data_IF_185047217630
#
_entry.id   IF_185047217630
#
_cell.length_a   1.000
_cell.length_b   1.000
_cell.length_c   1.000
_cell.angle_alpha   90.00
_cell.angle_beta   90.00
_cell.angle_gamma   90.00
#
_symmetry.space_group_name_H-M   'P 1'
#
loop_
_entity.id
_entity.type
_entity.pdbx_description
1 polymer ?
#
# COMPACT_ATOMS: atom_id res chain seq x y z
N UNK A 1 -0.10 4.91 -22.49
CA UNK A 1 -0.72 5.09 -21.50
C UNK A 1 -1.91 3.94 -20.79
N UNK A 2 -1.06 2.90 -19.74
CA UNK A 2 -1.74 1.73 -19.44
C UNK A 2 -3.21 2.52 -18.56
N UNK A 3 -4.24 1.65 -18.36
CA UNK A 3 -5.19 2.29 -17.18
C UNK A 3 -5.30 1.22 -16.76
N UNK A 4 -5.91 0.90 -15.16
CA UNK A 4 -6.44 -0.05 -14.13
C UNK A 4 -7.54 0.47 -13.93
N UNK A 5 -8.52 -0.28 -13.55
CA UNK A 5 -9.97 0.21 -12.86
C UNK A 5 -9.84 -0.90 -11.75
N UNK A 6 -10.64 -0.66 -10.80
CA UNK A 6 -10.57 -1.33 -9.74
C UNK A 6 -11.89 -1.67 -9.59
N UNK A 7 -11.91 -3.18 -10.08
CA UNK A 7 -13.27 -4.29 -10.18
C UNK A 7 -13.78 -4.12 -8.91
N UNK A 8 -14.65 -4.83 -8.76
CA UNK A 8 -15.28 -5.44 -7.54
C UNK A 8 -15.05 -7.20 -7.02
N UNK A 9 -16.37 -7.60 -6.69
CA UNK A 9 -16.07 -8.65 -6.28
C UNK A 9 -16.84 -9.66 -7.55
N UNK A 10 -17.76 -8.99 -7.86
CA UNK A 10 -18.70 -9.94 -8.53
C UNK A 10 -17.72 -10.50 -9.92
N UNK A 11 -16.52 -10.39 -10.21
CA UNK A 11 -16.16 -10.94 -11.65
C UNK A 11 -15.10 -12.26 -10.84
N UNK A 12 -14.91 -12.00 -9.59
CA UNK A 12 -14.06 -13.43 -8.75
C UNK A 12 -15.32 -14.43 -8.54
N UNK A 13 -16.52 -13.75 -8.07
CA UNK A 13 -17.34 -14.61 -7.81
C UNK A 13 -17.70 -15.42 -8.89
N UNK A 14 -18.25 -15.13 -10.04
CA UNK A 14 -18.67 -15.46 -11.72
C UNK A 14 -17.34 -16.68 -11.85
N UNK A 15 -15.93 -16.21 -11.33
CA UNK A 15 -15.12 -17.06 -11.65
C UNK A 15 -15.17 -18.14 -11.01
N UNK A 16 -15.73 -18.46 -9.76
CA UNK A 16 -15.66 -19.59 -8.53
C UNK A 16 -16.75 -20.22 -8.72
N UNK A 17 -17.82 -19.85 -9.60
CA UNK A 17 -19.29 -20.60 -9.58
C UNK A 17 -19.27 -21.07 -11.13
N UNK A 18 -18.71 -20.82 -12.09
CA UNK A 18 -18.06 -21.22 -13.74
C UNK A 18 -17.18 -21.95 -13.26
N UNK A 19 -16.05 -22.07 -12.70
CA UNK A 19 -15.04 -22.68 -12.87
C UNK A 19 -14.24 -23.76 -11.47
N UNK A 20 -14.63 -23.19 -10.60
CA UNK A 20 -14.48 -23.94 -9.13
C UNK A 20 -12.32 -23.86 -9.32
N UNK A 21 -11.90 -22.86 -9.35
CA UNK A 21 -10.27 -22.67 -9.59
C UNK A 21 -9.84 -22.94 -8.75
N UNK A 22 -8.64 -23.22 -8.20
CA UNK A 22 -7.49 -23.55 -7.00
C UNK A 22 -7.03 -22.44 -6.88
N UNK A 23 -6.88 -21.31 -7.97
CA UNK A 23 -5.79 -19.87 -7.75
C UNK A 23 -6.89 -19.27 -8.90
N UNK A 24 -7.34 -18.03 -8.55
CA UNK A 24 -7.72 -16.85 -9.59
C UNK A 24 -6.50 -15.71 -9.27
N UNK A 25 -6.05 -15.54 -10.35
CA UNK A 25 -4.78 -14.56 -10.38
C UNK A 25 -6.09 -13.06 -11.16
N UNK A 26 -6.09 -12.21 -10.66
CA UNK A 26 -6.66 -10.77 -11.03
C UNK A 26 -5.39 -9.38 -11.67
N UNK A 27 -6.12 -8.65 -12.09
CA UNK A 27 -5.59 -7.17 -12.29
C UNK A 27 -6.80 -6.49 -11.05
N UNK A 28 -6.05 -5.40 -11.10
CA UNK A 28 -6.80 -4.56 -9.71
C UNK A 28 -8.34 -4.71 -9.47
N UNK A 29 -8.44 -5.17 -8.35
CA UNK A 29 -10.35 -4.96 -7.67
C UNK A 29 -9.58 -4.25 -6.26
N UNK A 30 -10.76 -3.76 -5.61
CA UNK A 30 -10.79 -3.41 -4.68
C UNK A 30 -10.19 -4.36 -3.35
N UNK A 31 -9.29 -3.93 -2.40
CA UNK A 31 -8.75 -4.74 -1.31
C UNK A 31 -9.64 -5.52 -0.54
N UNK A 32 -11.28 -4.90 -0.20
CA UNK A 32 -11.34 -5.18 0.20
C UNK A 32 -12.72 -6.56 -0.18
N UNK A 33 -12.83 -6.30 -1.42
CA UNK A 33 -13.61 -7.40 -2.79
C UNK A 33 -12.74 -8.33 -2.78
N UNK A 34 -11.50 -8.49 -2.39
CA UNK A 34 -10.84 -9.87 -2.58
C UNK A 34 -11.74 -10.85 -0.95
N UNK A 35 -11.91 -9.94 -0.40
CA UNK A 35 -12.69 -10.88 0.45
C UNK A 35 -13.86 -10.86 0.77
N UNK A 36 -14.69 -10.09 0.07
CA UNK A 36 -15.79 -9.93 -0.10
C UNK A 36 -16.22 -10.78 -0.79
N UNK A 37 -15.63 -11.61 -1.85
CA UNK A 37 -16.35 -12.05 -2.90
C UNK A 37 -16.55 -13.44 -2.18
N UNK A 38 -15.46 -14.13 -1.77
CA UNK A 38 -15.31 -15.64 -0.94
C UNK A 38 -16.69 -15.44 0.18
N UNK A 39 -17.25 -14.59 0.44
CA UNK A 39 -18.10 -14.49 1.67
C UNK A 39 -19.55 -14.67 0.80
N UNK A 40 -19.47 -13.52 -0.50
CA UNK A 40 -20.61 -13.54 -1.09
C UNK A 40 -20.87 -15.31 -1.75
N UNK A 41 -19.93 -16.05 -2.10
CA UNK A 41 -19.91 -16.64 -2.96
C UNK A 41 -20.33 -18.17 -1.87
N UNK A 42 -19.58 -18.22 -0.78
CA UNK A 42 -19.92 -19.64 0.09
C UNK A 42 -20.80 -19.41 0.95
N UNK A 43 -21.29 -17.98 1.36
CA UNK A 43 -22.15 -17.94 2.45
C UNK A 43 -23.73 -17.43 1.47
N UNK A 44 -23.67 -17.52 0.04
CA UNK A 44 -24.48 -17.31 -1.06
C UNK A 44 -25.70 -15.99 -0.51
N UNK A 45 -24.64 -14.69 -0.20
CA UNK A 45 -25.49 -13.44 -0.07
C UNK A 45 -25.96 -13.37 -1.46
N UNK A 46 -26.97 -12.91 -1.59
CA UNK A 46 -27.70 -12.13 -2.64
C UNK A 46 -26.89 -10.66 -2.38
N UNK A 47 -26.37 -10.05 -4.22
CA UNK A 47 -26.44 -9.00 -4.17
C UNK A 47 -27.23 -7.64 -4.17
N UNK A 48 -28.13 -7.81 -3.89
CA UNK A 48 -29.33 -7.15 -3.19
C UNK A 48 -29.79 -6.70 -1.74
N UNK A 49 -29.20 -7.45 -1.06
CA UNK A 49 -28.78 -6.99 0.71
C UNK A 49 -27.20 -6.51 0.43
N UNK A 50 -27.72 -5.48 0.70
CA UNK A 50 -27.08 -4.33 0.55
C UNK A 50 -26.22 -4.32 2.48
N UNK A 51 -26.88 -5.25 2.98
CA UNK A 51 -26.47 -4.61 4.25
C UNK A 51 -25.58 -5.91 4.92
N UNK A 52 -25.66 -6.97 4.34
CA UNK A 52 -24.41 -8.02 3.94
C UNK A 52 -23.67 -7.59 3.41
N UNK A 53 -23.50 -7.21 2.21
CA UNK A 53 -22.94 -6.11 1.77
C UNK A 53 -21.68 -5.21 2.11
N UNK A 54 -21.98 -4.34 2.92
CA UNK A 54 -21.43 -3.32 3.56
C UNK A 54 -20.93 -4.10 4.76
N UNK A 55 -21.40 -4.85 5.67
CA UNK A 55 -21.08 -5.78 6.69
C UNK A 55 -19.55 -6.67 6.38
N UNK A 56 -19.94 -7.41 5.23
CA UNK A 56 -18.55 -7.83 4.16
C UNK A 56 -17.88 -6.93 3.81
N UNK A 57 -17.96 -5.59 3.27
CA UNK A 57 -16.88 -4.92 3.15
C UNK A 57 -16.17 -4.56 4.31
N UNK A 58 -16.82 -3.76 5.52
CA UNK A 58 -15.96 -3.63 6.79
C UNK A 58 -15.39 -4.91 7.02
N UNK A 59 -15.20 -6.15 7.35
CA UNK A 59 -14.75 -7.44 7.01
C UNK A 59 -13.45 -7.58 6.22
N UNK A 60 -13.64 -6.86 4.90
CA UNK A 60 -12.64 -6.93 3.85
C UNK A 60 -11.61 -6.23 3.88
N UNK A 61 -12.00 -4.11 4.76
CA UNK A 61 -11.41 -3.28 4.90
C UNK A 61 -10.36 -3.96 6.07
N UNK A 62 -11.70 -4.50 7.10
CA UNK A 62 -10.34 -4.63 8.34
C UNK A 62 -9.49 -5.38 7.99
N UNK A 63 -9.52 -6.15 7.44
CA UNK A 63 -8.31 -7.42 6.64
C UNK A 63 -7.22 -8.00 5.81
N UNK A 64 -7.85 -6.42 4.99
CA UNK A 64 -6.06 -5.72 4.26
C UNK A 64 -5.05 -5.26 4.72
N UNK A 65 -4.16 -4.78 4.12
CA UNK A 65 -3.12 -3.90 4.44
C UNK A 65 -2.06 -4.77 5.51
N UNK A 66 -2.26 -6.38 5.63
CA UNK A 66 -1.38 -6.93 6.14
C UNK A 66 -1.39 -7.58 7.59
N UNK A 67 -0.46 -7.19 8.59
CA UNK A 67 -0.71 -7.62 10.05
C UNK A 67 -1.09 -5.81 10.70
N UNK A 68 -1.34 -4.74 10.08
CA UNK A 68 -1.82 -3.28 11.16
C UNK A 68 -3.21 -3.94 12.04
N UNK A 69 -4.34 -4.76 11.53
CA UNK A 69 -5.19 -5.08 12.22
C UNK A 69 -4.63 -5.25 13.43
N UNK A 70 -3.22 -6.55 13.68
CA UNK A 70 -2.95 -7.45 14.54
C UNK A 70 -1.44 -6.60 15.21
N UNK A 71 -1.55 -4.95 15.41
CA UNK A 71 -0.38 -4.06 15.83
C UNK A 71 0.33 -3.45 15.01
N UNK A 72 0.75 -3.99 13.85
CA UNK A 72 1.31 -3.23 12.65
C UNK A 72 1.08 -1.42 12.48
N UNK A 73 1.89 -0.76 12.28
CA UNK A 73 1.88 0.02 12.49
C UNK A 73 1.23 0.45 13.95
N UNK A 74 1.00 0.28 15.07
CA UNK A 74 0.47 0.59 16.13
C UNK A 74 1.27 1.16 16.75
N UNK A 75 2.29 0.70 17.18
CA UNK A 75 3.54 0.87 18.09
C UNK A 75 4.17 2.23 18.05
N UNK A 76 3.64 3.11 19.03
CA UNK A 76 4.25 4.70 19.52
C UNK A 76 4.91 4.86 20.27
N UNK A 77 6.44 4.86 20.58
CA UNK A 77 7.25 4.97 21.53
C UNK A 77 6.65 6.78 22.57
N UNK A 78 6.71 6.16 23.32
CA UNK A 78 6.49 7.72 24.43
C UNK A 78 4.68 7.59 24.56
N UNK A 79 3.83 6.82 23.92
CA UNK A 79 2.25 6.74 24.24
C UNK A 79 2.13 5.71 25.21
N UNK A 80 1.75 5.51 26.44
CA UNK A 80 1.57 4.79 26.72
C UNK A 80 0.41 3.53 26.36
N UNK A 81 -0.71 3.89 25.81
CA UNK A 81 -1.81 3.41 24.82
C UNK A 81 -1.52 2.55 24.26
N UNK A 82 -0.23 2.93 23.23
CA UNK A 82 0.18 2.16 22.09
C UNK A 82 1.31 1.61 22.50
N UNK A 83 1.95 1.10 23.79
CA UNK A 83 3.16 0.28 23.92
C UNK A 83 3.45 -0.74 23.58
N UNK A 84 3.86 -1.49 22.36
CA UNK A 84 4.12 -3.04 22.43
C UNK A 84 5.10 -2.92 22.22
N UNK A 85 5.61 -4.49 23.00
CA UNK A 85 6.64 -5.19 23.27
C UNK A 85 7.65 -5.20 22.03
N UNK A 86 9.00 -5.26 21.84
CA UNK A 86 9.47 -5.70 20.31
C UNK A 86 9.82 -7.25 20.18
N UNK A 87 9.32 -8.04 21.63
CA UNK A 87 8.90 -9.10 21.16
C UNK A 87 7.63 -9.51 20.48
N UNK A 88 6.70 -8.42 20.96
CA UNK A 88 5.49 -9.10 20.01
C UNK A 88 4.86 -8.60 18.81
N UNK A 89 6.15 -7.35 18.83
CA UNK A 89 6.40 -7.30 16.80
C UNK A 89 7.22 -8.09 16.10
N UNK A 90 7.84 -8.87 16.91
CA UNK A 90 8.73 -10.20 16.31
C UNK A 90 7.62 -11.02 14.85
N UNK A 91 6.50 -11.41 16.12
CA UNK A 91 5.68 -12.53 15.10
C UNK A 91 4.15 -11.95 15.21
N UNK A 92 3.67 -10.94 14.54
CA UNK A 92 2.81 -10.23 14.08
C UNK A 92 1.63 -11.42 13.12
N UNK A 93 0.50 -11.53 13.94
CA UNK A 93 -0.41 -12.61 12.91
C UNK A 93 -0.45 -11.87 11.63
N UNK A 94 -0.77 -12.49 10.48
CA UNK A 94 -2.05 -11.68 9.60
C UNK A 94 -2.88 -11.95 10.69
N UNK A 95 -4.25 -11.71 10.05
CA UNK A 95 -5.84 -11.16 10.62
C UNK A 95 -6.57 -12.44 10.00
N UNK A 96 -7.31 -12.99 10.47
CA UNK A 96 -8.53 -13.45 9.65
C UNK A 96 -9.75 -13.43 10.78
N UNK A 97 -10.88 -13.35 9.72
CA UNK A 97 -12.22 -13.21 10.27
C UNK A 97 -13.08 -14.57 9.89
N UNK A 98 -14.03 -14.91 11.24
CA UNK A 98 -15.21 -15.49 11.11
C UNK A 98 -16.07 -15.00 11.08
N UNK A 99 -16.70 -15.02 9.86
CA UNK A 99 -18.07 -14.65 9.21
C UNK A 99 -19.44 -15.74 9.08
N UNK A 100 -20.29 -15.58 9.85
CA UNK A 100 -21.46 -16.07 9.38
C UNK A 100 -22.45 -15.62 8.40
N UNK A 101 -23.30 -16.92 8.64
CA UNK A 101 -24.48 -16.74 7.19
C UNK A 101 -25.55 -15.23 7.35
N UNK A 102 -25.38 -14.57 8.44
CA UNK A 102 -26.28 -13.60 8.58
C UNK A 102 -25.91 -12.21 8.75
N UNK A 103 -24.01 -12.38 8.61
CA UNK A 103 -23.49 -10.94 8.49
C UNK A 103 -22.65 -10.42 9.91
N UNK A 104 -22.59 -11.45 10.76
CA UNK A 104 -21.69 -11.27 12.35
C UNK A 104 -20.45 -11.54 11.71
N UNK A 105 -19.75 -10.29 11.61
CA UNK A 105 -18.24 -10.22 11.76
C UNK A 105 -17.31 -10.23 12.90
N UNK A 106 -16.35 -11.85 13.11
CA UNK A 106 -15.55 -11.35 14.49
C UNK A 106 -14.04 -11.62 13.63
N UNK A 107 -13.23 -10.68 13.90
CA UNK A 107 -11.79 -10.56 13.48
C UNK A 107 -11.02 -11.20 14.61
N UNK A 108 -10.04 -11.88 13.79
CA UNK A 108 -9.63 -12.46 14.92
C UNK A 108 -7.79 -12.81 14.45
N UNK A 109 -6.52 -12.57 15.76
CA UNK A 109 -5.39 -13.61 15.59
C UNK A 109 -5.39 -14.73 15.79
N UNK A 110 -3.93 -15.14 15.57
CA UNK A 110 -3.90 -16.39 15.87
C UNK A 110 -3.27 -16.70 17.50
N UNK A 111 -3.87 -17.26 18.27
CA UNK A 111 -3.77 -17.19 20.04
C UNK A 111 -2.50 -17.23 20.28
N UNK A 112 -1.82 -17.72 19.62
CA UNK A 112 -0.43 -17.89 20.43
C UNK A 112 0.79 -17.03 19.53
N UNK A 113 0.16 -15.84 18.87
CA UNK A 113 0.71 -15.58 18.57
C UNK A 113 1.15 -14.04 18.90
N UNK A 114 2.46 -12.87 18.82
CA UNK A 114 2.64 -12.03 18.92
C UNK A 114 1.21 -10.54 18.85
N UNK A 115 1.53 -9.38 18.61
CA UNK A 115 0.74 -8.37 18.35
C UNK A 115 -0.17 -8.04 19.19
N UNK A 116 -0.91 -7.38 18.65
CA UNK A 116 -2.27 -6.60 19.94
C UNK A 116 -2.90 -6.82 18.78
N UNK A 117 -4.46 -7.39 19.44
CA UNK A 117 -5.72 -6.80 18.72
C UNK A 117 -6.69 -6.84 19.79
N UNK A 118 -7.04 -5.83 19.82
CA UNK A 118 -8.18 -4.89 20.40
C UNK A 118 -9.13 -3.73 19.76
N UNK A 119 -10.22 -3.41 20.30
CA UNK A 119 -10.78 -1.97 19.46
C UNK A 119 -10.17 -0.88 19.39
N UNK A 120 -8.90 -0.48 19.43
CA UNK A 120 -7.66 0.56 18.95
C UNK A 120 -7.15 0.08 17.95
N UNK A 121 -7.03 -0.76 17.30
CA UNK A 121 -6.14 -1.88 16.91
C UNK A 121 -6.88 -1.93 15.34
N UNK A 122 -8.54 -2.28 15.66
CA UNK A 122 -9.54 -1.84 14.71
C UNK A 122 -10.01 -1.02 14.57
N UNK A 123 -9.73 0.17 15.27
CA UNK A 123 -10.24 1.57 15.09
C UNK A 123 -9.28 2.13 14.15
N UNK A 124 -8.15 2.12 14.45
CA UNK A 124 -6.89 2.48 13.39
C UNK A 124 -6.70 1.89 12.19
N UNK A 125 -7.32 0.34 11.85
CA UNK A 125 -7.50 -0.18 10.53
C UNK A 125 -8.67 0.82 10.07
N UNK A 126 -9.97 0.75 10.36
CA UNK A 126 -11.16 1.35 10.40
C UNK A 126 -10.82 2.72 9.50
N UNK A 127 -10.14 3.50 10.20
CA UNK A 127 -9.66 4.31 9.32
C UNK A 127 -8.46 5.37 8.38
N UNK A 128 -7.97 3.90 8.23
CA UNK A 128 -6.97 3.73 7.49
C UNK A 128 -7.34 3.73 6.00
N UNK A 129 -7.11 4.63 5.40
CA UNK A 129 -7.37 5.14 3.83
C UNK A 129 -8.90 5.53 3.84
N UNK A 130 -9.28 5.73 4.24
CA UNK A 130 -10.98 6.65 4.83
C UNK A 130 -10.99 8.21 4.49
N UNK A 131 -11.19 8.54 3.53
CA UNK A 131 -11.96 9.71 3.09
C UNK A 131 -12.70 10.13 4.03
N UNK A 132 -14.01 9.25 3.40
CA UNK A 132 -15.33 10.29 4.47
C UNK A 132 -16.31 8.95 4.95
N UNK A 133 -16.17 8.85 5.93
CA UNK A 133 -16.47 7.43 6.77
C UNK A 133 -18.36 7.09 6.76
N UNK A 134 -18.64 8.36 6.19
CA UNK A 134 -20.11 8.19 5.94
C UNK A 134 -20.69 7.74 4.76
N UNK A 135 -19.74 7.82 3.83
CA UNK A 135 -19.64 7.33 2.21
C UNK A 135 -18.19 6.42 1.56
N UNK A 136 -18.13 5.57 2.47
CA UNK A 136 -16.83 4.73 1.78
C UNK A 136 -17.02 3.85 0.73
N UNK A 137 -16.46 4.84 -0.56
CA UNK A 137 -16.87 4.48 -1.90
C UNK A 137 -16.42 3.08 -2.41
N UNK A 138 -16.66 1.59 -2.51
CA UNK A 138 -16.45 0.36 -3.06
C UNK A 138 -16.87 0.50 -4.59
N UNK A 139 -16.52 -0.31 -5.02
CA UNK A 139 -17.08 -0.97 -6.19
C UNK A 139 -18.38 -1.47 -5.87
N UNK A 140 -18.08 -2.34 -5.04
CA UNK A 140 -19.65 -3.14 -4.82
C UNK A 140 -20.72 -2.98 -3.80
N UNK A 141 -20.71 -1.26 -2.90
CA UNK A 141 -21.39 -1.03 -2.09
C UNK A 141 -20.65 0.37 -1.44
N UNK A 142 -21.97 1.30 -1.24
CA UNK A 142 -21.21 2.43 -0.51
C UNK A 142 -21.49 2.18 0.87
N UNK A 143 -20.17 2.38 1.84
CA UNK A 143 -20.35 1.95 2.79
C UNK A 143 -20.58 3.25 4.08
N UNK A 144 -21.44 3.02 5.11
CA UNK A 144 -21.56 3.97 5.64
C UNK A 144 -20.69 3.37 7.27
N UNK A 145 -19.40 4.10 7.47
CA UNK A 145 -18.84 3.22 9.05
C UNK A 145 -19.02 4.09 10.14
N UNK A 146 -19.81 5.13 10.43
CA UNK A 146 -20.16 6.16 11.45
C UNK A 146 -20.57 5.12 12.72
N UNK A 147 -21.54 4.32 12.72
CA UNK A 147 -22.13 3.50 13.51
C UNK A 147 -20.98 2.02 14.17
N UNK A 148 -19.91 1.91 13.29
CA UNK A 148 -19.04 0.67 13.78
C UNK A 148 -19.03 0.86 14.76
N UNK A 149 -18.71 -0.54 15.65
CA UNK A 149 -18.55 -0.69 16.70
C UNK A 149 -18.04 -2.01 17.28
N UNK A 150 -16.52 -1.80 18.29
CA UNK A 150 -15.57 -2.99 18.38
C UNK A 150 -15.40 -3.58 20.16
N UNK A 151 -16.20 -4.64 20.06
CA UNK A 151 -15.39 -5.25 20.95
C UNK A 151 -15.05 -6.67 20.88
N UNK A 152 -14.66 -6.86 22.12
CA UNK A 152 -13.39 -7.80 22.72
C UNK A 152 -13.96 -8.93 23.02
N UNK A 153 -13.74 -9.50 22.70
CA UNK A 153 -14.28 -11.49 22.79
C UNK A 153 -13.15 -11.72 23.82
N UNK A 154 -12.25 -12.06 23.56
CA UNK A 154 -10.55 -12.30 23.76
C UNK A 154 -9.61 -11.64 23.74
N UNK A 155 -8.37 -12.12 24.37
CA UNK A 155 -7.24 -11.33 23.63
C UNK A 155 -6.86 -11.25 22.35
N UNK A 156 -7.60 -12.26 21.65
CA UNK A 156 -7.63 -12.75 20.04
C UNK A 156 -8.63 -12.57 18.96
N UNK A 157 -9.74 -12.03 19.82
CA UNK A 157 -10.62 -12.04 19.06
C UNK A 157 -11.85 -10.58 18.91
N UNK A 158 -12.10 -10.12 18.18
CA UNK A 158 -13.16 -8.84 18.31
C UNK A 158 -14.13 -8.62 17.19
N UNK A 159 -15.13 -8.53 18.32
CA UNK A 159 -16.67 -8.55 17.43
C UNK A 159 -16.65 -6.93 16.38
N UNK A 160 -16.95 -7.03 15.43
CA UNK A 160 -16.97 -5.81 14.25
C UNK A 160 -18.32 -5.68 13.96
N UNK A 161 -19.23 -4.61 13.94
CA UNK A 161 -20.66 -4.55 13.68
C UNK A 161 -20.68 -3.51 13.51
N UNK A 162 -21.85 -2.76 12.25
CA UNK A 162 -22.59 -1.56 12.09
C UNK A 162 -22.17 -0.74 10.98
N UNK A 163 -21.65 -1.54 10.27
CA UNK A 163 -21.50 -1.09 8.63
C UNK A 163 -22.73 -1.10 7.94
N UNK A 164 -22.87 -0.22 7.68
CA UNK A 164 -24.59 0.58 6.92
C UNK A 164 -24.59 0.34 5.24
N UNK A 165 -25.56 -0.16 4.68
CA UNK A 165 -25.48 0.78 2.69
C UNK A 165 -25.70 2.36 2.94
N UNK A 166 -24.69 3.06 2.18
CA UNK A 166 -25.05 4.08 2.51
C UNK A 166 -25.58 4.89 0.72
N UNK A 167 -25.18 3.85 -0.17
CA UNK A 167 -25.81 3.87 -1.44
C UNK A 167 -25.51 2.15 -2.20
N UNK A 168 -25.89 1.96 -2.69
CA UNK A 168 -25.86 0.91 -3.87
C UNK A 168 -24.10 0.98 -4.19
N UNK A 169 -23.97 -0.51 -5.31
CA UNK A 169 -22.70 0.31 -5.92
C UNK A 169 -22.25 1.27 -6.71
N UNK A 170 -21.48 1.96 -7.04
CA UNK A 170 -21.44 3.36 -7.73
C UNK A 170 -21.31 2.62 -9.12
N UNK A 171 -22.20 4.07 -9.71
CA UNK A 171 -21.89 3.59 -11.78
C UNK A 171 -20.20 4.17 -12.35
N UNK A 172 -19.99 4.49 -11.37
CA UNK A 172 -18.36 4.69 -11.64
C UNK A 172 -17.51 4.02 -10.99
N UNK A 173 -16.15 3.72 -11.49
CA UNK A 173 -15.19 3.11 -11.03
C UNK A 173 -14.09 4.27 -10.50
N UNK A 174 -13.25 3.89 -10.17
CA UNK A 174 -11.62 4.41 -10.31
C UNK A 174 -11.04 3.62 -10.96
N UNK A 175 -10.59 4.61 -11.58
CA UNK A 175 -9.00 4.31 -12.60
C UNK A 175 -7.93 4.94 -12.13
N UNK A 176 -6.69 3.96 -12.39
CA UNK A 176 -5.47 4.96 -12.52
C UNK A 176 -5.16 4.28 -13.71
N UNK A 177 -4.45 5.29 -14.36
CA UNK A 177 -3.39 5.61 -15.62
C UNK A 177 -2.17 6.15 -15.78
N UNK A 178 -1.67 5.56 -16.03
CA UNK A 178 0.25 6.22 -16.44
C UNK A 178 -0.55 7.02 -17.41
N UNK A 179 0.83 8.59 -17.03
CA UNK A 179 1.16 9.85 -17.76
C UNK A 179 2.39 9.53 -17.94
N UNK A 180 3.20 9.91 -19.15
CA UNK A 180 4.38 10.11 -19.43
C UNK A 180 4.70 11.48 -18.74
N UNK A 181 6.13 11.99 -17.69
CA UNK A 181 6.05 12.86 -17.32
C UNK A 181 7.29 13.71 -17.59
N UNK A 182 7.92 12.62 -18.62
CA UNK A 182 9.80 12.67 -18.84
C UNK A 182 10.24 12.06 -17.57
N UNK A 183 11.46 12.62 -17.13
CA UNK A 183 12.65 11.66 -16.35
C UNK A 183 12.39 12.50 -15.37
N UNK A 184 12.91 12.02 -14.03
CA UNK A 184 13.09 12.32 -13.01
C UNK A 184 14.64 12.03 -12.84
N UNK A 185 15.28 13.01 -11.83
CA UNK A 185 16.68 12.74 -11.38
C UNK A 185 16.50 13.41 -9.82
N UNK A 186 16.84 12.74 -9.09
CA UNK A 186 17.62 12.99 -7.99
C UNK A 186 18.76 12.89 -7.04
N UNK A 187 19.22 13.67 -6.17
CA UNK A 187 20.56 13.65 -5.80
C UNK A 187 20.62 13.69 -3.85
N UNK A 188 21.53 13.00 -3.56
CA UNK A 188 21.73 13.19 -1.87
C UNK A 188 22.81 13.63 -1.47
N UNK A 189 23.06 14.26 -0.35
CA UNK A 189 24.51 14.49 -0.08
C UNK A 189 24.47 14.64 1.77
N UNK A 190 24.64 13.69 2.51
CA UNK A 190 25.23 14.33 4.04
C UNK A 190 25.85 15.09 4.65
N UNK A 191 25.96 15.68 5.15
CA UNK A 191 26.47 16.54 6.38
C UNK A 191 26.39 16.56 7.67
N UNK A 192 27.68 16.21 8.40
CA UNK A 192 27.49 15.79 9.78
C UNK A 192 28.71 17.16 11.02
N UNK A 193 27.72 17.20 12.05
CA UNK A 193 28.86 18.05 12.81
C UNK A 193 28.08 19.35 13.06
N UNK A 194 29.11 20.19 13.52
CA UNK A 194 28.75 21.84 13.42
C UNK A 194 28.22 22.57 12.19
N UNK A 195 27.35 23.56 12.06
CA UNK A 195 27.14 23.82 10.87
C UNK A 195 26.35 22.96 9.74
N UNK A 196 26.15 21.43 10.09
CA UNK A 196 25.83 21.22 8.98
C UNK A 196 24.48 21.24 8.16
N UNK A 197 23.37 22.07 8.84
CA UNK A 197 22.41 22.55 7.67
C UNK A 197 23.18 23.57 7.09
N UNK A 198 23.63 24.62 7.38
CA UNK A 198 24.08 25.78 6.78
C UNK A 198 24.79 25.06 5.21
N UNK A 199 26.01 24.26 5.78
CA UNK A 199 26.24 23.56 4.43
C UNK A 199 25.32 23.07 3.79
N UNK A 200 24.16 21.66 4.14
CA UNK A 200 23.15 21.68 2.70
C UNK A 200 23.00 22.87 2.07
N UNK A 201 22.49 23.87 2.92
CA UNK A 201 21.73 24.90 2.31
C UNK A 201 22.53 25.26 0.76
N UNK A 202 23.93 25.83 1.56
CA UNK A 202 24.81 25.99 0.77
C UNK A 202 25.27 24.85 -0.61
N UNK A 203 25.04 23.97 -0.44
CA UNK A 203 25.31 22.39 -1.84
C UNK A 203 24.02 22.75 -2.53
N UNK A 204 22.67 23.13 -1.28
CA UNK A 204 21.77 23.53 -2.61
C UNK A 204 21.62 24.47 -3.18
N UNK A 205 22.36 25.52 -2.64
CA UNK A 205 22.55 26.89 -3.80
C UNK A 205 23.33 26.30 -4.80
N UNK A 206 24.57 25.65 -4.80
CA UNK A 206 25.82 25.67 -5.17
C UNK A 206 25.29 24.69 -6.48
N UNK A 207 24.21 23.56 -6.39
CA UNK A 207 23.60 22.59 -7.28
C UNK A 207 22.61 23.18 -8.45
N UNK A 208 21.60 24.01 -7.76
CA UNK A 208 20.85 24.82 -8.20
C UNK A 208 21.79 26.07 -9.14
N UNK A 209 22.64 26.81 -8.96
CA UNK A 209 23.22 27.87 -9.45
C UNK A 209 24.16 27.03 -10.65
N UNK A 210 24.53 25.91 -10.98
CA UNK A 210 25.68 25.39 -11.72
C UNK A 210 24.10 24.80 -13.14
N UNK A 211 22.83 24.35 -12.21
CA UNK A 211 22.07 23.46 -13.09
C UNK A 211 21.38 25.20 -13.97
N UNK A 212 21.68 25.96 -13.26
CA UNK A 212 20.97 27.03 -13.83
C UNK A 212 21.95 28.02 -14.70
N UNK A 213 22.64 28.02 -14.74
CA UNK A 213 23.58 28.16 -15.51
C UNK A 213 23.68 27.77 -17.05
N UNK A 214 23.80 26.45 -16.77
CA UNK A 214 23.68 25.61 -17.94
C UNK A 214 22.02 25.28 -18.60
N UNK A 215 21.04 25.50 -17.84
CA UNK A 215 20.08 25.42 -18.64
C UNK A 215 18.94 26.44 -17.82
N UNK A 216 18.79 27.66 -17.92
CA UNK A 216 17.99 28.75 -17.48
C UNK A 216 16.50 28.67 -17.59
N UNK A 217 16.25 28.85 -16.44
CA UNK A 217 15.08 28.88 -15.83
C UNK A 217 14.88 27.25 -14.99
N UNK A 218 15.32 26.22 -14.93
CA UNK A 218 15.44 24.73 -14.42
C UNK A 218 14.93 24.67 -12.77
N UNK A 219 16.01 25.77 -12.19
CA UNK A 219 15.20 25.52 -10.72
C UNK A 219 14.24 25.72 -10.27
N UNK A 220 12.88 25.78 -11.26
CA UNK A 220 11.86 26.40 -10.68
C UNK A 220 11.00 24.59 -10.99
N UNK A 221 12.19 23.96 -11.78
CA UNK A 221 11.86 22.46 -11.86
C UNK A 221 12.45 21.37 -10.24
N UNK A 222 13.58 21.82 -9.58
CA UNK A 222 13.76 21.36 -8.82
C UNK A 222 13.44 21.56 -6.94
N UNK A 223 13.02 20.96 -6.55
CA UNK A 223 12.94 20.73 -5.18
C UNK A 223 13.73 20.13 -4.30
N UNK A 224 13.67 20.85 -2.96
CA UNK A 224 14.96 20.35 -2.27
C UNK A 224 13.86 20.31 -0.97
N UNK A 225 14.53 19.49 -0.11
CA UNK A 225 14.68 19.32 1.49
C UNK A 225 15.57 18.56 2.32
N UNK A 226 15.33 18.78 3.51
CA UNK A 226 16.61 18.18 4.10
C UNK A 226 16.27 17.04 5.28
N UNK A 227 16.40 15.98 5.18
CA UNK A 227 16.03 14.69 6.19
C UNK A 227 17.07 14.97 7.67
N UNK A 228 16.46 14.86 8.23
CA UNK A 228 17.02 15.25 9.46
C UNK A 228 16.22 16.56 10.30
N UNK A 229 15.84 17.46 9.20
CA UNK A 229 15.31 18.73 9.91
C UNK A 229 13.93 18.70 9.19
N UNK A 230 13.35 18.67 8.21
CA UNK A 230 12.10 19.26 7.36
C UNK A 230 11.39 18.37 6.11
N UNK A 231 12.12 16.65 6.27
CA UNK A 231 11.21 15.89 5.19
C UNK A 231 10.35 15.42 5.50
N UNK A 232 9.62 15.19 6.16
CA UNK A 232 8.64 15.22 6.87
C UNK A 232 7.54 16.13 6.91
N UNK A 233 7.79 17.61 6.81
CA UNK A 233 6.90 18.79 7.17
C UNK A 233 6.19 18.65 5.73
N UNK A 234 4.87 18.63 5.62
CA UNK A 234 4.25 19.17 4.69
C UNK A 234 3.97 20.66 3.95
N UNK A 235 4.37 21.13 5.10
CA UNK A 235 4.63 23.06 5.75
C UNK A 235 5.44 23.39 6.16
N UNK A 236 6.15 24.60 5.93
CA UNK A 236 7.25 24.97 6.95
C UNK A 236 7.10 25.59 7.68
N UNK A 237 7.15 24.86 8.95
CA UNK A 237 6.92 26.12 10.49
C UNK A 237 7.73 26.25 10.80
N UNK A 238 8.31 27.38 11.50
CA UNK A 238 9.35 28.28 12.24
C UNK A 238 10.55 28.09 11.77
N UNK A 239 11.41 29.14 11.25
CA UNK A 239 13.10 29.48 11.58
C UNK A 239 13.60 29.04 13.01
N UNK A 240 12.95 28.54 14.27
CA UNK A 240 13.35 28.56 15.66
C UNK A 240 13.02 27.82 15.74
N UNK A 241 13.80 26.14 14.92
CA UNK A 241 13.95 25.10 16.05
C UNK A 241 15.39 24.97 16.47
N UNK A 242 15.91 25.24 17.88
CA UNK A 242 17.08 24.52 18.60
C UNK A 242 16.50 22.80 18.40
N UNK A 243 17.43 22.32 17.69
CA UNK A 243 18.26 20.75 17.58
C UNK A 243 19.39 20.61 17.23
N UNK A 244 20.12 20.14 18.07
CA UNK A 244 21.27 19.70 17.68
C UNK A 244 21.43 18.33 16.67
N UNK A 245 20.73 18.71 15.60
CA UNK A 245 20.90 18.00 14.39
C UNK A 245 22.46 17.33 14.05
N UNK A 246 23.01 16.25 14.20
CA UNK A 246 24.13 15.92 14.26
C UNK A 246 24.88 15.23 12.91
N UNK A 247 23.83 14.90 12.06
CA UNK A 247 23.62 14.39 11.26
C UNK A 247 22.68 14.62 9.98
N UNK A 248 22.91 15.12 8.87
CA UNK A 248 21.49 15.38 7.73
C UNK A 248 21.65 15.33 6.45
N UNK A 249 20.70 15.34 5.80
CA UNK A 249 21.26 14.62 4.69
C UNK A 249 20.11 15.53 3.45
N UNK A 250 21.04 16.65 2.91
CA UNK A 250 20.50 17.16 1.78
C UNK A 250 19.54 16.26 0.74
N UNK A 251 18.35 16.16 -0.06
CA UNK A 251 17.14 15.76 -0.58
C UNK A 251 16.90 17.06 -2.13
N UNK A 252 17.23 16.64 -2.92
CA UNK A 252 16.61 17.74 -3.92
C UNK A 252 16.53 16.18 -4.99
N UNK A 253 15.15 16.71 -5.48
CA UNK A 253 14.34 15.70 -7.09
C UNK A 253 13.88 17.41 -7.80
N UNK A 254 14.47 16.34 -9.46
CA UNK A 254 13.96 17.59 -10.37
C UNK A 254 13.57 16.31 -10.87
N UNK A 255 12.77 17.32 -12.23
CA UNK A 255 11.48 16.72 -12.97
C UNK A 255 11.58 17.74 -14.32
N UNK A 256 11.99 17.13 -15.32
CA UNK A 256 12.74 17.04 -16.26
C UNK A 256 12.38 16.76 -17.37
N UNK A 257 12.24 17.39 -18.90
CA UNK A 257 11.09 17.35 -20.22
C UNK A 257 12.20 16.22 -21.04
N UNK A 258 13.91 16.22 -20.62
CA UNK A 258 14.73 15.44 -21.27
C UNK A 258 15.72 14.43 -20.89
N UNK A 259 15.96 13.28 -21.07
CA UNK A 259 17.18 12.42 -20.32
C UNK A 259 18.48 13.46 -19.52
N UNK A 260 19.10 14.04 -20.71
CA UNK A 260 19.76 14.63 -20.55
C UNK A 260 20.12 15.69 -19.63
N UNK A 261 19.10 16.41 -19.05
CA UNK A 261 19.08 17.35 -18.11
C UNK A 261 18.85 16.65 -16.56
N UNK A 262 18.53 14.77 -16.69
CA UNK A 262 17.96 14.55 -15.47
C UNK A 262 19.64 13.92 -15.15
N UNK A 263 20.45 13.71 -16.27
CA UNK A 263 21.29 12.91 -16.60
C UNK A 263 22.40 13.87 -15.51
N UNK A 264 22.66 14.95 -16.17
CA UNK A 264 23.37 16.34 -15.79
C UNK A 264 23.25 16.74 -14.29
N UNK A 265 21.86 16.81 -13.81
CA UNK A 265 21.70 17.42 -12.77
C UNK A 265 22.10 15.98 -11.54
N UNK A 266 22.14 14.91 -11.80
CA UNK A 266 22.71 13.86 -11.05
C UNK A 266 24.57 14.20 -11.24
N UNK A 267 24.96 14.67 -12.24
CA UNK A 267 26.33 15.16 -12.17
C UNK A 267 26.37 16.32 -11.57
N UNK A 268 26.17 17.08 -11.38
CA UNK A 268 26.18 18.13 -10.37
C UNK A 268 26.22 17.67 -8.90
N UNK A 269 25.27 16.95 -8.50
CA UNK A 269 25.42 16.21 -7.45
C UNK A 269 26.88 15.51 -7.12
N UNK A 270 27.34 14.64 -7.83
CA UNK A 270 28.12 14.28 -7.64
C UNK A 270 29.65 15.64 -7.90
N UNK A 271 29.38 16.39 -8.19
CA UNK A 271 30.35 17.56 -8.45
C UNK A 271 30.67 18.03 -6.90
N UNK A 272 29.20 17.88 -5.90
CA UNK A 272 29.57 18.35 -4.79
C UNK A 272 31.10 17.45 -3.52
N UNK A 273 30.92 16.88 -4.36
CA UNK A 273 32.39 16.19 -2.96
C UNK A 273 33.78 16.26 -2.88
N UNK A 274 34.11 17.69 -4.62
CA UNK A 274 35.61 18.22 -4.38
C UNK A 274 34.94 19.62 -4.65
N UNK A 275 33.86 19.86 -5.41
CA UNK A 275 33.43 21.47 -5.44
C UNK A 275 32.67 22.02 -4.43
N UNK A 276 31.98 20.59 -3.61
CA UNK A 276 30.77 21.57 -2.29
C UNK A 276 31.42 21.93 -1.08
N UNK A 277 30.46 21.96 0.05
CA UNK A 277 31.07 22.33 1.37
C UNK A 277 31.75 21.23 1.69
N UNK A 278 32.49 21.94 2.89
CA UNK A 278 33.71 21.15 3.35
C UNK A 278 32.81 19.70 4.20
N UNK A 279 33.04 18.31 4.40
CA UNK A 279 32.36 17.69 5.22
C UNK A 279 31.24 17.02 4.88
N UNK A 280 31.21 16.96 3.14
CA UNK A 280 29.97 16.17 2.64
C UNK A 280 30.39 14.82 2.37
N UNK A 281 29.66 13.40 2.21
CA UNK A 281 29.74 12.14 2.16
C UNK A 281 28.29 11.54 1.63
N UNK A 282 28.80 10.39 1.49
CA UNK A 282 27.56 9.45 1.11
C UNK A 282 26.54 9.62 -0.04
N UNK A 283 26.95 10.75 -0.99
CA UNK A 283 26.32 10.92 -2.02
C UNK A 283 25.83 9.60 -2.65
N UNK A 284 24.49 9.80 -2.82
CA UNK A 284 23.80 8.92 -3.89
C UNK A 284 22.85 9.63 -5.12
N UNK A 285 22.61 9.34 -6.32
CA UNK A 285 22.09 10.36 -6.98
C UNK A 285 21.40 8.72 -8.45
N UNK A 286 20.41 9.32 -8.51
CA UNK A 286 19.64 8.43 -9.93
C UNK A 286 18.84 9.11 -10.55
N UNK A 287 18.71 8.61 -12.13
CA UNK A 287 17.82 9.69 -12.86
C UNK A 287 17.53 8.34 -13.89
N UNK A 288 15.99 8.59 -13.92
CA UNK A 288 15.44 7.14 -14.67
C UNK A 288 13.67 7.87 -15.35
N UNK A 289 13.54 7.50 -16.60
CA UNK A 289 12.25 7.79 -17.12
C UNK A 289 11.48 7.22 -16.06
N UNK A 290 10.44 8.51 -16.31
CA UNK A 290 9.81 9.27 -14.98
C UNK A 290 7.88 8.97 -15.50
N UNK A 291 6.94 7.95 -15.44
CA UNK A 291 5.52 8.05 -15.38
C UNK A 291 5.06 8.38 -14.24
N UNK A 292 3.80 9.26 -14.26
CA UNK A 292 3.08 9.53 -13.41
C UNK A 292 1.99 8.53 -13.42
N UNK A 293 1.54 8.29 -11.94
CA UNK A 293 0.34 7.90 -12.23
C UNK A 293 -0.67 8.53 -11.10
N UNK A 294 -2.19 8.55 -12.17
CA UNK A 294 -3.20 9.68 -11.64
C UNK A 294 -4.47 8.77 -11.38
N UNK A 295 -5.01 9.23 -10.38
CA UNK A 295 -6.68 8.66 -9.72
C UNK A 295 -7.59 9.44 -10.62
N UNK A 296 -8.87 8.83 -11.52
CA UNK A 296 -9.79 9.32 -11.75
C UNK A 296 -11.36 8.68 -11.55
N UNK A 297 -12.39 8.85 -11.16
CA UNK A 297 -13.55 8.27 -11.25
C UNK A 297 -14.03 8.50 -12.82
N UNK A 298 -13.89 7.03 -13.49
CA UNK A 298 -15.09 7.55 -14.64
C UNK A 298 -16.12 5.91 -14.38
N UNK A 299 -17.27 5.79 -15.11
CA UNK A 299 -18.18 5.09 -16.15
C UNK A 299 -17.88 3.67 -16.13
N UNK A 300 -18.57 3.17 -15.21
CA UNK A 300 -18.41 1.59 -15.33
C UNK A 300 -18.39 1.05 -16.96
N UNK A 301 -19.10 1.90 -17.57
CA UNK A 301 -19.99 1.69 -19.59
C UNK A 301 -18.48 2.09 -20.19
N UNK A 302 -17.37 3.04 -20.02
CA UNK A 302 -16.54 3.20 -19.92
C UNK A 302 -15.01 2.12 -19.93
N UNK A 303 -15.20 1.99 -18.36
CA UNK A 303 -14.11 0.79 -17.90
C UNK A 303 -14.24 -0.05 -19.14
N UNK A 304 -15.21 -1.02 -19.12
CA UNK A 304 -15.64 -2.39 -20.47
C UNK A 304 -14.92 -1.95 -21.93
N UNK A 305 -14.58 -0.99 -22.05
CA UNK A 305 -13.72 -0.45 -23.27
C UNK A 305 -12.72 -0.42 -23.32
N UNK A 306 -11.78 -0.48 -22.31
CA UNK A 306 -10.04 -0.64 -22.30
C UNK A 306 -10.05 -1.78 -22.32
N UNK A 307 -9.53 -2.52 -23.50
CA UNK A 307 -8.86 -3.51 -23.45
C UNK A 307 -7.81 -4.10 -23.00
N UNK A 308 -7.69 -4.84 -21.28
CA UNK A 308 -6.55 -4.90 -21.11
C UNK A 308 -5.59 -6.21 -21.29
N UNK A 309 -4.82 -5.72 -22.68
CA UNK A 309 -3.42 -6.49 -22.74
C UNK A 309 -2.95 -5.46 -24.06
N UNK A 310 -1.92 -4.62 -23.29
CA UNK A 310 -0.85 -4.39 -24.36
C UNK A 310 0.54 -5.04 -24.52
N UNK A 311 1.23 -5.71 -25.06
CA UNK A 311 2.43 -6.13 -25.34
C UNK A 311 3.22 -4.83 -25.02
N UNK A 312 4.01 -5.53 -23.96
CA UNK A 312 5.13 -4.03 -23.64
C UNK A 312 6.72 -4.37 -23.58
N UNK A 313 7.77 -4.23 -23.90
CA UNK A 313 9.04 -4.81 -24.06
C UNK A 313 9.46 -4.55 -22.64
N UNK A 314 10.45 -4.84 -22.74
CA UNK A 314 11.17 -5.25 -20.94
C UNK A 314 12.24 -3.94 -20.91
N UNK A 315 11.67 -2.98 -20.12
CA UNK A 315 12.21 -1.76 -19.76
C UNK A 315 12.08 -1.54 -18.15
N UNK A 316 13.29 -2.17 -17.23
CA UNK A 316 13.22 -1.78 -15.42
C UNK A 316 12.13 -0.69 -15.14
N UNK A 317 11.16 -0.84 -14.99
CA UNK A 317 10.86 0.22 -14.07
C UNK A 317 10.10 -0.81 -12.70
N UNK A 318 10.48 0.04 -11.41
CA UNK A 318 10.25 -0.03 -10.14
C UNK A 318 9.22 0.28 -9.84
N UNK A 319 7.83 -0.74 -10.25
CA UNK A 319 6.95 -0.95 -9.78
C UNK A 319 6.80 -1.38 -8.06
N UNK A 320 5.90 -0.97 -6.75
CA UNK A 320 5.86 -1.45 -5.54
C UNK A 320 5.09 -2.61 -6.16
N UNK A 321 5.56 -3.80 -5.85
CA UNK A 321 4.31 -4.85 -6.01
C UNK A 321 4.29 -5.44 -4.74
N UNK A 322 3.00 -5.38 -4.62
CA UNK A 322 2.46 -6.18 -3.27
C UNK A 322 1.92 -7.28 -4.05
N UNK A 323 1.79 -8.84 -3.25
CA UNK A 323 1.56 -9.92 -3.93
C UNK A 323 0.39 -9.91 -2.71
N UNK A 324 -0.73 -9.56 -2.74
CA UNK A 324 -1.61 -10.40 -1.62
C UNK A 324 -2.00 -11.46 -2.14
N UNK A 325 -0.98 -12.49 -1.32
CA UNK A 325 -2.01 -14.07 -1.04
C UNK A 325 -2.55 -14.19 -0.21
N UNK A 326 -3.88 -14.67 -0.70
CA UNK A 326 -5.47 -14.99 0.26
C UNK A 326 -5.35 -16.10 0.52
N UNK A 327 -5.81 -17.00 1.37
CA UNK A 327 -6.44 -18.53 2.08
C UNK A 327 -7.74 -17.56 2.78
N UNK A 328 -8.63 -17.91 2.14
CA UNK A 328 -10.20 -17.82 2.47
C UNK A 328 -10.28 -19.03 3.18
N UNK A 329 -10.48 -18.89 4.34
CA UNK A 329 -11.03 -20.46 5.03
C UNK A 329 -12.53 -19.50 5.93
N UNK A 330 -13.76 -20.66 5.61
CA UNK A 330 -14.48 -20.21 6.31
C UNK A 330 -15.00 -21.89 7.31
N UNK A 331 -14.62 -21.73 8.71
CA UNK A 331 -14.97 -22.53 9.29
C UNK A 331 -16.50 -22.15 9.70
N UNK A 332 -17.39 -23.54 9.47
CA UNK A 332 -18.88 -23.48 9.98
C UNK A 332 -18.75 -24.34 11.17
N UNK A 333 -19.05 -24.17 11.50
CA UNK A 333 -19.69 -25.50 13.31
C UNK A 333 -20.43 -26.14 12.68
N UNK A 334 -19.54 -27.07 12.51
CA UNK A 334 -20.54 -28.74 11.78
C UNK A 334 -20.83 -28.64 10.37
N UNK A 335 -20.21 -28.53 9.40
CA UNK A 335 -19.62 -29.16 8.08
C UNK A 335 -19.12 -27.97 6.98
N UNK A 336 -17.87 -28.63 6.94
CA UNK A 336 -17.01 -27.59 6.29
C UNK A 336 -16.84 -27.38 4.78
N UNK A 337 -17.32 -26.24 4.23
CA UNK A 337 -17.20 -26.06 3.29
C UNK A 337 -16.10 -24.95 3.17
N UNK A 338 -15.01 -25.71 2.09
CA UNK A 338 -13.46 -25.27 2.32
C UNK A 338 -13.84 -24.67 0.63
N UNK A 339 -13.52 -23.79 0.80
CA UNK A 339 -12.84 -22.33 -0.52
C UNK A 339 -11.41 -23.26 -0.39
N UNK A 340 -11.21 -24.00 -1.58
CA UNK A 340 -9.58 -24.28 -1.85
C UNK A 340 -8.62 -23.36 -3.40
N UNK A 341 -9.17 -22.53 -2.87
CA UNK A 341 -8.92 -20.98 -3.53
C UNK A 341 -8.27 -19.89 -3.53
N UNK A 342 -7.08 -19.77 -3.63
CA UNK A 342 -5.66 -18.97 -3.67
C UNK A 342 -6.38 -17.34 -4.43
N UNK A 343 -6.34 -16.44 -3.90
CA UNK A 343 -6.83 -15.08 -4.58
C UNK A 343 -5.17 -14.60 -4.73
N UNK A 344 -5.17 -13.97 -5.92
CA UNK A 344 -3.13 -13.08 -6.23
C UNK A 344 -4.28 -11.73 -7.36
N UNK A 345 -3.62 -11.04 -6.41
CA UNK A 345 -3.78 -9.26 -7.33
C UNK A 345 -2.75 -8.76 -7.45
N UNK A 346 -2.38 -8.87 -8.94
CA UNK A 346 -0.97 -7.86 -9.33
C UNK A 346 -1.36 -6.76 -9.35
N UNK A 347 -0.63 -5.83 -8.64
CA UNK A 347 -0.74 -4.43 -7.94
C UNK A 347 0.60 -4.11 -9.17
N UNK A 348 0.46 -3.71 -10.45
CA UNK A 348 0.91 -3.12 -11.19
C UNK A 348 0.29 -3.06 -12.88
N UNK A 349 0.82 -2.12 -13.76
CA UNK A 349 0.37 -1.67 -14.75
C UNK A 349 0.75 -2.66 -16.19
N UNK A 350 1.65 -4.01 -15.45
CA UNK A 350 2.23 -4.39 -16.71
C UNK A 350 2.82 -5.92 -16.22
N UNK A 351 2.32 -6.53 -16.76
CA UNK A 351 2.37 -8.33 -16.74
C UNK A 351 3.54 -8.89 -16.61
N UNK A 352 4.80 -7.55 -16.86
CA UNK A 352 5.95 -8.63 -17.79
C UNK A 352 6.88 -8.90 -16.83
N UNK A 353 6.61 -9.28 -15.26
CA UNK A 353 7.80 -9.86 -14.69
C UNK A 353 7.31 -11.01 -13.62
N UNK A 354 7.64 -11.96 -14.42
CA UNK A 354 7.32 -13.47 -13.37
C UNK A 354 8.33 -14.44 -13.80
N UNK A 355 9.27 -14.08 -14.17
CA UNK A 355 10.43 -14.57 -14.34
C UNK A 355 12.07 -13.83 -13.85
N UNK A 356 12.01 -14.34 -12.29
CA UNK A 356 13.59 -13.89 -11.89
C UNK A 356 13.46 -13.56 -10.34
N UNK A 357 14.33 -14.86 -9.53
CA UNK A 357 13.92 -14.36 -8.21
C UNK A 357 14.90 -13.24 -7.71
N UNK A 358 13.98 -12.74 -6.73
CA UNK A 358 14.59 -11.03 -6.27
C UNK A 358 14.97 -11.76 -4.83
N UNK A 359 16.06 -11.39 -4.10
CA UNK A 359 16.24 -12.12 -2.72
C UNK A 359 15.35 -11.36 -1.70
N UNK A 360 14.67 -10.17 -2.21
CA UNK A 360 13.80 -9.43 -0.92
C UNK A 360 12.24 -9.95 -1.62
N UNK A 361 12.25 -10.66 -2.41
CA UNK A 361 11.38 -11.07 -2.46
C UNK A 361 10.91 -12.53 -1.34
N UNK A 362 12.33 -13.09 -1.68
CA UNK A 362 12.52 -13.94 -0.69
C UNK A 362 12.69 -13.93 0.88
N UNK A 363 12.82 -12.80 1.38
CA UNK A 363 12.40 -12.21 2.76
C UNK A 363 11.52 -11.58 3.19
N UNK A 364 10.45 -11.13 1.94
CA UNK A 364 8.84 -10.93 2.50
C UNK A 364 7.97 -12.05 2.52
N UNK A 365 8.22 -12.89 1.28
CA UNK A 365 7.99 -14.49 1.47
C UNK A 365 8.64 -15.42 2.52
N UNK A 366 9.79 -15.18 3.19
CA UNK A 366 10.06 -15.75 4.26
C UNK A 366 9.31 -15.87 5.99
N UNK A 367 8.86 -14.40 6.23
CA UNK A 367 7.82 -14.19 7.27
C UNK A 367 6.20 -14.20 6.30
N UNK A 368 6.15 -13.87 5.34
CA UNK A 368 4.59 -14.96 5.25
C UNK A 368 4.63 -16.58 5.39
N UNK A 369 5.95 -17.48 5.15
CA UNK A 369 5.87 -18.87 4.42
C UNK A 369 6.16 -19.40 5.81
N UNK A 370 6.83 -19.60 7.16
CA UNK A 370 7.55 -19.70 7.69
C UNK A 370 6.78 -21.13 8.62
N UNK A 371 5.40 -21.02 8.61
CA UNK A 371 4.75 -21.78 9.39
C UNK A 371 3.72 -23.11 8.45
N UNK A 372 3.75 -22.35 7.34
CA UNK A 372 2.59 -23.34 6.45
C UNK A 372 3.20 -24.34 5.07
N UNK A 373 4.61 -24.24 4.96
CA UNK A 373 5.25 -25.71 3.75
C UNK A 373 4.78 -26.91 4.30
N UNK A 374 4.70 -27.20 5.34
CA UNK A 374 4.61 -29.14 6.00
C UNK A 374 3.14 -29.30 5.38
N UNK A 375 2.31 -28.12 6.05
CA UNK A 375 0.72 -28.59 5.37
C UNK A 375 0.35 -28.41 3.75
N UNK A 376 1.20 -27.05 3.07
CA UNK A 376 1.03 -27.22 1.83
C UNK A 376 1.43 -28.67 1.27
N UNK A 377 3.11 -29.34 1.65
CA UNK A 377 3.00 -30.45 0.72
C UNK A 377 2.58 -31.40 1.48
N UNK A 378 1.62 -31.46 2.44
CA UNK A 378 0.93 -32.57 2.89
C UNK A 378 -0.57 -32.46 2.24
N UNK A 379 -0.72 -31.01 1.61
CA UNK A 379 -2.34 -31.19 1.10
C UNK A 379 -2.23 -30.89 -0.77
N UNK A 380 -0.86 -30.63 -1.20
CA UNK A 380 -0.67 -30.99 -2.68
C UNK A 380 -0.39 -32.67 -2.66
N UNK A 381 -0.05 -33.58 -1.87
CA UNK A 381 -0.08 -35.30 -1.60
C UNK A 381 -0.90 -35.71 -1.40
N UNK A 382 -2.33 -35.04 -0.74
CA UNK A 382 -3.80 -35.30 -0.65
C UNK A 382 -4.79 -35.18 -1.24
#
# INVERSE_FOLDING_TARGET
MDVSVYLGAAPIVECLQNFRPNVIITSRVADASLFLAPMVYELGWNWNDLHLLAQGSLAGHLLECGCQLTGGYYMHPGDKYRDISLQDLLDLSLPFAEVSFDGKVCVAKAESSGGVLNPCTCAEQLLYEVGNPSSYITPDVVVDFQDVSFQTLSSSKVLCAGAKPSASAPNNLLLLASKDKGWKGWGEISYGGYECVKRAKAADFLVRSWMEEVYPGISKHLISYIIGLDSLKAVSIDEDLPRDSQDIRLRMDGLFENKEQAIHFTKEFIALYTNGPAGGGGIRSYSYHYCDIFQKIVEMKTASKFPGAAEVEPEFLVYWFWITILFAYCVLNRLFVHIKCILIQLQGLSLSYWILPNPWQALWLRHCWCLKFSLLYSFINS
#
